data_IF_541315443862
#
_entry.id   IF_541315443862
#
_cell.length_a   1.000
_cell.length_b   1.000
_cell.length_c   1.000
_cell.angle_alpha   90.00
_cell.angle_beta   90.00
_cell.angle_gamma   90.00
#
_symmetry.space_group_name_H-M   'P 1'
#
loop_
_entity.id
_entity.type
_entity.pdbx_description
1 polymer ?
#
# COMPACT_ATOMS: atom_id res chain seq x y z
N UNK A 1 91.50 17.98 9.71
CA UNK A 1 91.57 17.64 10.87
C UNK A 1 90.99 17.98 11.45
N UNK A 2 89.47 17.72 12.71
CA UNK A 2 89.09 18.75 13.56
C UNK A 2 87.96 19.77 13.18
N UNK A 3 86.53 19.05 12.77
CA UNK A 3 85.32 20.15 13.39
C UNK A 3 84.15 18.78 13.07
N UNK A 4 84.57 17.46 13.56
CA UNK A 4 83.67 16.01 13.10
C UNK A 4 83.21 16.25 14.85
N UNK A 5 83.43 16.36 15.87
CA UNK A 5 83.00 17.15 17.03
C UNK A 5 82.08 17.64 18.28
N UNK A 6 81.39 18.89 17.24
CA UNK A 6 80.11 19.72 17.20
C UNK A 6 78.90 19.02 17.28
N UNK A 7 78.38 17.97 16.62
CA UNK A 7 77.01 17.58 16.02
C UNK A 7 76.69 16.24 17.43
N UNK A 8 78.01 15.63 17.98
CA UNK A 8 77.85 14.69 18.74
C UNK A 8 76.77 14.79 20.28
N UNK A 9 77.78 16.51 20.56
CA UNK A 9 77.38 16.45 21.52
C UNK A 9 75.94 17.50 22.03
N UNK A 10 75.42 17.97 20.34
CA UNK A 10 73.94 18.55 20.51
C UNK A 10 72.97 17.12 20.28
N UNK A 11 73.04 16.07 19.87
CA UNK A 11 72.52 14.48 20.45
C UNK A 11 72.53 14.37 21.79
N UNK A 12 73.63 14.07 22.60
CA UNK A 12 73.49 13.57 23.51
C UNK A 12 73.08 14.62 24.85
N UNK A 13 72.86 15.67 24.49
CA UNK A 13 72.39 16.38 25.22
C UNK A 13 70.52 16.87 25.33
N UNK A 14 70.22 16.44 23.90
CA UNK A 14 68.50 16.19 23.72
C UNK A 14 68.45 15.21 24.41
N UNK A 15 69.16 14.16 24.06
CA UNK A 15 68.96 12.65 24.58
C UNK A 15 68.97 12.61 26.72
N UNK A 16 69.70 13.77 26.97
CA UNK A 16 70.21 13.70 28.42
C UNK A 16 68.84 15.01 29.01
N UNK A 17 68.57 15.51 28.29
CA UNK A 17 67.01 16.51 28.46
C UNK A 17 65.61 14.83 28.22
N UNK A 18 65.64 14.38 27.72
CA UNK A 18 64.35 13.50 27.51
C UNK A 18 64.11 12.56 28.67
N UNK A 19 65.50 12.35 29.20
CA UNK A 19 65.62 11.24 30.01
C UNK A 19 65.30 11.71 31.69
N UNK A 20 64.77 13.01 31.99
CA UNK A 20 63.94 12.81 33.54
C UNK A 20 62.44 13.06 33.10
N UNK A 21 62.13 13.54 32.03
CA UNK A 21 60.39 13.17 31.52
C UNK A 21 60.11 12.05 31.54
N UNK A 22 60.87 11.02 30.69
CA UNK A 22 60.80 9.37 30.48
C UNK A 22 60.93 8.89 31.66
N UNK A 23 61.85 8.73 32.66
CA UNK A 23 61.82 8.70 34.50
C UNK A 23 60.62 9.00 35.17
N UNK A 24 60.38 10.42 34.84
CA UNK A 24 58.89 10.46 35.92
C UNK A 24 57.78 9.89 35.10
N UNK A 25 57.44 9.64 33.59
CA UNK A 25 56.46 9.12 33.11
C UNK A 25 56.50 7.72 33.95
N UNK A 26 58.10 6.67 33.71
CA UNK A 26 57.89 5.36 34.45
C UNK A 26 57.67 5.55 35.82
N UNK A 27 57.93 6.34 36.62
CA UNK A 27 58.10 6.83 37.88
C UNK A 27 56.32 6.67 38.10
N UNK A 28 55.77 8.17 37.03
CA UNK A 28 54.23 7.92 37.57
C UNK A 28 53.62 6.49 37.06
N UNK A 29 53.94 5.87 36.33
CA UNK A 29 53.40 4.76 35.42
C UNK A 29 53.50 3.41 36.86
N UNK A 30 54.81 3.37 37.33
CA UNK A 30 54.57 2.65 38.45
C UNK A 30 53.86 2.52 39.80
N UNK A 31 53.94 4.38 39.98
CA UNK A 31 53.31 4.03 41.04
C UNK A 31 51.76 4.16 40.82
N UNK A 32 51.24 4.57 39.72
CA UNK A 32 49.46 3.98 39.43
C UNK A 32 49.23 2.62 39.50
N UNK A 33 50.29 2.03 38.85
CA UNK A 33 50.29 0.48 39.82
C UNK A 33 50.53 -0.12 40.58
N UNK A 34 50.99 0.37 41.81
CA UNK A 34 51.60 0.17 42.94
C UNK A 34 49.94 1.16 43.79
N UNK A 35 49.47 1.68 43.38
CA UNK A 35 48.27 2.59 44.18
C UNK A 35 47.15 1.45 43.71
N UNK A 36 47.03 1.24 42.64
CA UNK A 36 45.72 -0.14 42.90
C UNK A 36 44.79 0.64 41.56
N UNK A 37 45.80 2.07 40.79
CA UNK A 37 44.64 2.05 39.79
C UNK A 37 44.44 1.68 38.67
N UNK A 38 45.41 0.38 38.84
CA UNK A 38 45.08 -0.48 37.42
C UNK A 38 45.27 -1.70 37.99
N UNK A 39 44.68 -2.30 38.48
CA UNK A 39 44.23 -3.58 38.86
C UNK A 39 43.16 -4.29 38.00
N UNK A 40 43.30 -5.06 36.92
CA UNK A 40 42.28 -5.83 36.40
C UNK A 40 41.41 -6.62 37.40
N UNK A 41 40.56 -7.14 37.23
CA UNK A 41 39.59 -8.66 38.20
C UNK A 41 38.62 -7.58 39.29
N UNK A 42 37.85 -8.11 39.35
CA UNK A 42 36.45 -8.01 40.46
C UNK A 42 35.27 -6.63 40.32
N UNK A 43 34.99 -6.59 39.38
CA UNK A 43 33.65 -6.04 39.59
C UNK A 43 32.49 -5.93 38.12
N UNK A 44 32.57 -7.32 37.52
CA UNK A 44 31.73 -7.53 36.28
C UNK A 44 30.44 -8.53 36.36
N UNK A 45 30.44 -9.13 38.02
CA UNK A 45 29.50 -9.88 38.23
C UNK A 45 28.16 -8.95 38.46
N UNK A 46 28.37 -8.21 39.50
CA UNK A 46 27.51 -7.17 39.72
C UNK A 46 26.37 -6.16 39.16
N UNK A 47 28.03 -5.65 38.01
CA UNK A 47 26.74 -4.94 36.81
C UNK A 47 26.65 -5.80 35.61
N UNK A 48 26.62 -6.99 35.46
CA UNK A 48 25.96 -7.93 34.64
C UNK A 48 24.68 -8.22 34.88
N UNK A 49 23.87 -8.36 36.86
CA UNK A 49 23.33 -9.03 37.04
C UNK A 49 22.13 -7.65 37.41
N UNK A 50 22.80 -6.47 37.25
CA UNK A 50 22.12 -5.01 37.67
C UNK A 50 21.46 -4.82 36.02
N UNK A 51 22.21 -4.73 35.23
CA UNK A 51 21.85 -4.68 33.66
C UNK A 51 20.40 -5.99 33.49
N UNK A 52 20.99 -6.93 34.10
CA UNK A 52 20.12 -7.87 33.53
C UNK A 52 18.62 -7.56 33.98
N UNK A 53 18.76 -6.94 35.73
CA UNK A 53 17.46 -6.79 36.78
C UNK A 53 16.68 -5.32 35.70
N UNK A 54 17.84 -4.92 35.04
CA UNK A 54 17.01 -3.40 34.69
C UNK A 54 16.48 -3.64 32.77
N UNK A 55 16.93 -4.94 31.98
CA UNK A 55 16.58 -5.55 31.46
C UNK A 55 15.08 -6.41 31.46
N UNK A 56 15.30 -6.96 32.61
CA UNK A 56 13.52 -7.64 32.90
C UNK A 56 12.92 -7.07 33.20
N UNK A 57 12.97 -5.62 34.00
CA UNK A 57 11.76 -4.73 34.58
C UNK A 57 11.56 -3.75 33.21
N UNK A 58 12.57 -3.81 32.36
CA UNK A 58 12.25 -2.94 30.83
C UNK A 58 10.97 -4.39 30.41
N UNK A 59 11.20 -5.65 29.89
CA UNK A 59 10.46 -6.64 29.45
C UNK A 59 9.21 -6.89 29.93
N UNK A 60 9.02 -6.42 31.38
CA UNK A 60 7.67 -6.41 32.69
C UNK A 60 7.04 -4.84 32.36
N UNK A 61 7.71 -3.88 31.68
CA UNK A 61 6.90 -2.43 31.64
C UNK A 61 5.73 -2.50 30.59
N UNK A 62 6.53 -3.60 29.44
CA UNK A 62 5.60 -3.59 28.15
C UNK A 62 4.02 -4.29 28.19
N UNK A 63 3.18 -3.27 28.59
CA UNK A 63 1.66 -3.04 28.38
C UNK A 63 1.13 -3.41 27.33
N UNK A 64 0.35 -4.55 27.43
CA UNK A 64 -0.39 -5.03 26.41
C UNK A 64 -1.86 -4.51 26.44
N UNK A 65 -2.13 -3.85 25.49
CA UNK A 65 -3.70 -2.71 25.40
C UNK A 65 -4.33 -3.66 24.23
N UNK A 66 -5.41 -3.08 23.95
CA UNK A 66 -6.52 -3.58 23.52
C UNK A 66 -6.39 -3.32 22.13
N UNK A 67 -5.55 -4.00 21.07
CA UNK A 67 -5.71 -3.94 19.67
C UNK A 67 -6.83 -2.91 18.85
N UNK A 68 -8.04 -3.26 19.29
CA UNK A 68 -9.43 -2.72 19.35
C UNK A 68 -9.93 -1.80 20.32
N UNK A 69 -9.60 -0.91 20.53
CA UNK A 69 -10.10 -0.14 21.38
C UNK A 69 -11.65 0.44 21.20
N UNK A 70 -12.40 0.24 21.98
CA UNK A 70 -14.13 -0.25 21.97
C UNK A 70 -14.46 1.15 22.55
N UNK A 71 -13.70 1.72 23.19
CA UNK A 71 -14.24 3.40 24.11
C UNK A 71 -13.83 4.24 22.94
N UNK A 72 -12.97 3.74 21.69
CA UNK A 72 -12.73 4.86 20.29
C UNK A 72 -13.95 4.49 19.35
N UNK A 73 -13.73 5.78 18.60
CA UNK A 73 -14.09 5.66 17.74
C UNK A 73 -13.63 4.46 16.30
N UNK A 74 -14.03 4.10 15.23
CA UNK A 74 -14.27 3.11 14.23
C UNK A 74 -13.17 3.57 13.71
N UNK A 75 -12.66 4.88 13.52
CA UNK A 75 -11.66 5.71 12.47
C UNK A 75 -10.28 5.55 13.81
N UNK A 76 -10.31 5.38 15.27
CA UNK A 76 -9.06 5.71 16.05
C UNK A 76 -8.81 4.23 16.96
N UNK A 77 -9.75 3.49 16.94
CA UNK A 77 -9.74 2.47 17.66
C UNK A 77 -8.46 1.10 18.07
N UNK A 78 -7.55 1.12 16.87
CA UNK A 78 -6.31 0.51 16.50
C UNK A 78 -5.48 0.71 16.34
N UNK A 79 -4.69 0.44 17.68
CA UNK A 79 -3.70 1.54 18.34
C UNK A 79 -3.59 2.98 18.66
N UNK A 80 -4.77 3.23 19.68
CA UNK A 80 -5.62 4.07 19.95
C UNK A 80 -4.66 5.04 20.53
N UNK A 81 -3.32 4.43 21.52
CA UNK A 81 -2.52 5.24 22.15
C UNK A 81 -1.49 6.58 21.54
N UNK A 82 -1.78 5.94 20.17
CA UNK A 82 -0.52 6.61 18.98
C UNK A 82 -1.35 7.50 17.67
N UNK A 83 -0.92 8.84 18.14
CA UNK A 83 -1.75 9.44 16.41
C UNK A 83 -0.70 9.38 15.51
N UNK A 84 -1.13 9.25 14.66
CA UNK A 84 -0.66 9.48 13.31
C UNK A 84 -0.10 9.97 12.25
N UNK A 85 0.62 10.52 11.65
CA UNK A 85 0.79 11.15 11.24
C UNK A 85 0.82 11.59 9.66
N UNK A 86 0.67 12.62 8.59
CA UNK A 86 0.92 12.69 7.36
C UNK A 86 2.61 13.21 7.24
N UNK A 87 3.08 12.53 7.66
CA UNK A 87 4.22 13.25 6.98
C UNK A 87 5.35 12.40 5.77
N UNK A 88 5.83 13.73 4.73
CA UNK A 88 5.44 14.81 4.52
C UNK A 88 4.32 14.95 4.25
N UNK A 89 4.02 16.31 4.55
CA UNK A 89 2.35 16.78 4.55
C UNK A 89 1.45 16.51 2.97
N UNK A 90 0.52 15.85 2.85
CA UNK A 90 -0.40 15.08 2.12
C UNK A 90 0.15 14.17 2.16
N UNK A 91 0.91 12.72 2.55
CA UNK A 91 0.89 11.76 2.12
C UNK A 91 -0.25 11.15 3.10
N UNK A 92 -0.57 9.55 3.37
CA UNK A 92 -1.34 9.16 3.64
C UNK A 92 -0.57 9.16 5.11
N UNK A 93 -1.82 9.21 6.26
CA UNK A 93 -1.83 9.15 7.46
C UNK A 93 -1.19 7.73 8.21
N UNK A 94 0.10 7.53 8.71
CA UNK A 94 0.38 6.34 9.20
C UNK A 94 1.22 6.59 10.83
N UNK A 95 1.53 5.50 10.65
CA UNK A 95 2.34 5.31 11.97
C UNK A 95 3.87 4.33 11.69
N UNK A 96 4.82 5.03 11.89
CA UNK A 96 6.12 4.04 11.80
C UNK A 96 7.07 3.29 13.13
N UNK A 97 7.69 2.71 12.74
CA UNK A 97 8.36 1.66 14.25
C UNK A 97 9.35 0.79 13.72
N UNK A 98 10.38 1.28 14.42
CA UNK A 98 10.80 2.48 15.54
C UNK A 98 10.58 3.73 15.06
N UNK A 99 10.18 4.43 15.84
CA UNK A 99 10.55 5.92 15.45
C UNK A 99 10.21 7.16 16.79
N UNK A 100 10.61 7.90 16.75
CA UNK A 100 10.13 9.28 17.89
C UNK A 100 8.99 9.17 18.88
N UNK A 101 8.06 8.61 17.84
CA UNK A 101 6.66 8.82 18.30
C UNK A 101 6.67 7.34 19.24
N UNK A 102 7.33 6.14 18.91
CA UNK A 102 6.91 5.24 19.79
C UNK A 102 8.15 5.05 20.79
N UNK A 103 9.29 6.55 20.87
CA UNK A 103 10.15 6.63 21.33
C UNK A 103 11.35 5.42 21.52
N UNK A 104 11.17 4.64 19.97
CA UNK A 104 12.23 4.17 19.77
C UNK A 104 12.19 2.35 19.87
N UNK A 105 10.79 2.55 20.32
CA UNK A 105 10.23 0.97 20.50
C UNK A 105 9.82 0.13 19.46
N UNK A 106 9.80 -0.89 19.06
CA UNK A 106 9.38 -2.17 18.73
C UNK A 106 7.53 -2.22 18.69
N UNK A 107 7.31 -2.23 17.57
CA UNK A 107 5.78 -2.66 17.59
C UNK A 107 5.83 -4.23 18.06
N UNK A 108 5.06 -4.99 19.09
CA UNK A 108 4.53 -6.51 19.44
C UNK A 108 3.60 -6.40 19.48
N UNK A 109 2.95 -7.54 18.59
CA UNK A 109 1.15 -7.68 18.34
C UNK A 109 0.66 -9.55 19.06
N UNK A 110 0.27 -9.20 19.54
CA UNK A 110 -0.26 -10.74 20.92
C UNK A 110 -1.68 -10.76 19.64
N UNK A 111 -2.11 -11.50 18.50
CA UNK A 111 -3.42 -11.93 17.99
C UNK A 111 -3.54 -13.18 17.49
N UNK A 112 -4.68 -14.07 18.80
CA UNK A 112 -5.13 -14.96 18.74
C UNK A 112 -6.13 -15.11 17.71
N UNK A 113 -6.75 -13.54 17.54
CA UNK A 113 -8.47 -14.10 16.95
C UNK A 113 -8.28 -13.59 15.67
N UNK A 114 -9.19 -14.26 14.77
CA UNK A 114 -9.77 -14.11 13.46
C UNK A 114 -11.06 -13.38 13.13
N UNK A 115 -11.43 -13.54 14.46
CA UNK A 115 -13.34 -13.21 14.09
C UNK A 115 -13.67 -12.11 15.46
N UNK A 116 -13.03 -11.96 16.38
CA UNK A 116 -12.90 -11.14 17.44
C UNK A 116 -12.13 -9.97 17.55
N UNK A 117 -11.89 -8.86 17.17
CA UNK A 117 -10.68 -7.91 17.30
C UNK A 117 -10.53 -7.43 18.12
N UNK A 118 -11.58 -7.77 19.50
CA UNK A 118 -11.10 -6.90 20.82
C UNK A 118 -10.68 -7.54 21.30
N UNK A 119 -10.10 -9.41 21.09
CA UNK A 119 -9.03 -9.98 21.74
C UNK A 119 -7.59 -9.98 21.58
N UNK A 120 -7.34 -9.08 20.54
CA UNK A 120 -6.26 -9.06 20.14
C UNK A 120 -5.97 -7.70 20.81
N UNK A 121 -4.49 -7.76 20.75
CA UNK A 121 -3.45 -6.98 21.92
C UNK A 121 -2.39 -6.24 21.04
N UNK A 122 -1.76 -4.90 21.30
CA UNK A 122 -0.49 -4.55 21.21
C UNK A 122 0.21 -4.31 22.14
N UNK A 123 1.70 -3.87 22.07
CA UNK A 123 2.38 -3.59 22.83
C UNK A 123 3.65 -2.96 22.43
N UNK A 124 4.47 -1.63 23.20
CA UNK A 124 5.69 -1.18 22.57
C UNK A 124 6.90 -1.42 23.52
N UNK A 125 7.78 -2.39 22.97
CA UNK A 125 9.03 -2.60 23.67
C UNK A 125 10.15 -2.46 22.91
N UNK A 126 11.61 -2.41 23.70
CA UNK A 126 12.73 -2.22 23.25
C UNK A 126 13.13 -3.03 22.41
N UNK A 127 14.04 -2.90 21.43
CA UNK A 127 14.45 -4.31 20.81
C UNK A 127 15.57 -5.74 21.43
N UNK A 128 16.04 -4.96 22.68
CA UNK A 128 16.67 -5.74 23.83
C UNK A 128 16.02 -5.96 24.88
N UNK A 129 14.59 -5.40 24.97
CA UNK A 129 13.78 -5.76 25.86
C UNK A 129 12.49 -6.25 25.72
N UNK A 130 12.27 -7.24 24.77
CA UNK A 130 11.10 -7.95 24.15
C UNK A 130 10.70 -9.00 25.45
N UNK A 131 8.98 -8.77 25.63
CA UNK A 131 8.26 -9.39 26.26
C UNK A 131 8.97 -10.72 26.14
N UNK A 132 8.32 -11.79 27.21
CA UNK A 132 8.60 -13.19 27.12
C UNK A 132 7.68 -13.50 26.23
N UNK A 133 8.21 -14.49 25.59
CA UNK A 133 8.13 -15.78 24.85
C UNK A 133 7.75 -14.48 23.24
N UNK A 134 8.34 -13.64 23.18
CA UNK A 134 7.74 -12.37 21.90
C UNK A 134 8.88 -13.32 20.40
N UNK A 135 8.87 -13.39 19.67
CA UNK A 135 9.42 -13.76 18.54
C UNK A 135 9.19 -12.18 17.67
N UNK A 136 10.62 -12.07 17.73
CA UNK A 136 11.05 -11.02 16.97
C UNK A 136 11.31 -11.32 15.13
N UNK A 137 10.34 -10.45 14.28
CA UNK A 137 10.61 -10.59 12.82
C UNK A 137 11.19 -9.12 12.17
N UNK A 138 12.29 -9.61 11.73
CA UNK A 138 13.40 -8.49 10.86
C UNK A 138 13.24 -8.55 9.63
N UNK A 139 13.26 -6.85 9.30
CA UNK A 139 12.72 -6.33 7.99
C UNK A 139 11.70 -5.57 7.97
N UNK A 140 11.05 -4.65 7.29
CA UNK A 140 10.11 -4.05 7.55
C UNK A 140 8.32 -5.33 6.95
N UNK A 141 7.93 -4.92 8.10
CA UNK A 141 6.12 -5.34 7.87
C UNK A 141 5.48 -3.96 8.05
N UNK A 142 4.75 -4.04 7.01
CA UNK A 142 3.59 -3.51 6.69
C UNK A 142 2.42 -3.93 7.45
N UNK A 143 1.41 -2.96 8.11
CA UNK A 143 0.28 -2.95 8.75
C UNK A 143 -0.61 -2.67 8.29
N UNK A 144 -1.86 -3.26 7.66
CA UNK A 144 -2.94 -3.00 7.03
C UNK A 144 -4.05 -3.09 8.20
N UNK A 145 -4.53 -2.08 9.06
CA UNK A 145 -6.15 -2.18 9.13
C UNK A 145 -6.82 -0.94 8.23
N UNK A 146 -8.11 -2.28 7.79
CA UNK A 146 -8.90 -1.48 7.47
C UNK A 146 -10.41 -1.83 7.99
N UNK A 147 -11.54 -0.92 7.27
CA UNK A 147 -12.75 -0.99 7.85
C UNK A 147 -13.26 -2.12 6.83
N UNK A 148 -12.83 -2.77 5.63
CA UNK A 148 -13.58 -3.05 4.47
C UNK A 148 -12.70 -4.45 4.32
N UNK A 149 -13.00 -5.65 3.78
CA UNK A 149 -12.26 -6.81 3.65
C UNK A 149 -11.46 -6.97 2.12
N UNK A 150 -10.21 -7.76 2.66
CA UNK A 150 -9.52 -7.76 1.49
C UNK A 150 -9.54 -8.53 0.71
N UNK A 151 -10.92 -9.52 0.78
CA UNK A 151 -11.27 -10.04 -0.30
C UNK A 151 -11.83 -9.58 -1.69
N UNK A 152 -12.32 -8.68 -1.16
CA UNK A 152 -13.30 -7.40 -2.35
C UNK A 152 -11.67 -6.44 -3.01
N UNK A 153 -11.73 -6.90 -4.26
CA UNK A 153 -10.80 -5.96 -5.15
C UNK A 153 -10.98 -4.19 -4.80
N UNK A 154 -12.18 -3.57 -4.41
CA UNK A 154 -12.07 -1.67 -4.33
C UNK A 154 -12.22 -1.84 -2.75
N UNK A 155 -12.65 -2.75 -2.20
CA UNK A 155 -12.17 -2.56 -1.06
C UNK A 155 -10.85 -2.92 -0.43
N UNK A 156 -10.43 -4.01 -0.54
CA UNK A 156 -8.43 -4.22 -0.11
C UNK A 156 -7.45 -2.88 -1.02
N UNK A 157 -8.09 -2.27 -2.39
CA UNK A 157 -7.09 -1.11 -2.87
C UNK A 157 -7.39 -0.32 -2.25
N UNK A 158 -8.14 0.27 -1.57
CA UNK A 158 -7.71 1.32 -0.71
C UNK A 158 -7.30 1.15 0.47
N UNK A 159 -6.68 -0.20 0.65
CA UNK A 159 -5.75 -0.23 1.98
C UNK A 159 -4.17 -0.37 1.46
N UNK A 160 -4.29 -0.80 -0.19
CA UNK A 160 -2.77 -0.82 -0.92
C UNK A 160 -2.59 0.25 -1.35
N UNK A 161 -3.38 1.58 -1.41
CA UNK A 161 -2.76 2.61 -2.43
C UNK A 161 -1.92 3.83 -1.36
N UNK A 162 -2.36 3.87 -0.25
CA UNK A 162 -1.28 3.83 1.10
C UNK A 162 0.25 3.51 1.11
N UNK A 163 0.06 2.29 1.28
CA UNK A 163 1.48 1.56 0.96
C UNK A 163 2.13 1.40 -0.10
N UNK A 164 1.66 2.16 -1.06
CA UNK A 164 2.18 1.97 -2.84
C UNK A 164 2.65 3.42 -2.89
N UNK A 165 1.69 4.74 -2.30
CA UNK A 165 2.64 6.16 -2.24
C UNK A 165 3.90 5.96 -1.41
N UNK A 166 3.63 5.07 -0.22
CA UNK A 166 4.84 5.30 1.06
C UNK A 166 5.94 4.39 0.03
N UNK A 167 5.73 3.57 -0.67
CA UNK A 167 6.67 2.92 -1.27
C UNK A 167 7.62 3.65 -2.12
N UNK A 168 6.64 3.87 -3.30
CA UNK A 168 7.25 4.86 -4.61
C UNK A 168 8.13 6.04 -3.69
N UNK A 169 7.72 6.95 -2.98
CA UNK A 169 8.23 7.87 -2.11
C UNK A 169 10.10 7.75 -1.45
N UNK A 170 9.79 6.31 -1.14
CA UNK A 170 11.20 6.13 -0.03
C UNK A 170 11.71 5.61 -1.25
N UNK A 171 11.86 5.34 -3.01
CA UNK A 171 12.41 5.24 -3.73
C UNK A 171 12.61 3.61 -4.18
N UNK A 172 11.49 2.89 -3.57
CA UNK A 172 11.10 1.58 -3.23
C UNK A 172 12.59 0.91 -2.56
N UNK A 173 13.16 1.71 -1.42
CA UNK A 173 14.05 1.06 -1.03
C UNK A 173 13.27 0.21 0.53
N UNK A 174 11.99 0.69 0.70
CA UNK A 174 10.96 0.41 1.73
C UNK A 174 10.26 -1.22 1.35
N UNK A 175 10.65 -2.23 1.45
CA UNK A 175 10.33 -3.92 0.66
C UNK A 175 9.83 -4.11 1.80
N UNK A 176 8.35 -4.57 1.90
CA UNK A 176 8.28 -5.15 2.68
C UNK A 176 8.31 -6.60 3.28
N UNK A 177 9.15 -7.10 3.66
CA UNK A 177 9.55 -8.63 4.03
C UNK A 177 7.80 -9.32 4.57
N UNK A 178 6.97 -8.98 4.98
CA UNK A 178 5.83 -9.57 5.52
C UNK A 178 4.39 -8.20 5.69
N UNK A 179 3.82 -8.98 5.33
CA UNK A 179 2.65 -8.67 5.50
C UNK A 179 1.53 -8.92 6.83
N UNK A 180 1.19 -7.53 7.54
CA UNK A 180 0.34 -8.02 9.08
C UNK A 180 -1.40 -7.42 8.29
N UNK A 181 -2.07 -8.29 7.88
CA UNK A 181 -3.50 -8.17 7.39
C UNK A 181 -4.87 -8.02 8.80
N UNK A 182 -5.56 -7.19 9.11
CA UNK A 182 -6.41 -6.68 9.83
C UNK A 182 -7.89 -5.90 9.17
N UNK A 183 -8.45 -6.51 10.00
CA UNK A 183 -10.29 -5.89 9.40
C UNK A 183 -11.35 -5.77 10.76
N UNK A 184 -11.32 -4.63 10.95
CA UNK A 184 -12.15 -4.55 12.12
C UNK A 184 -11.29 -4.85 13.31
N UNK A 185 -9.53 -5.36 13.72
CA UNK A 185 -9.18 -5.90 14.60
C UNK A 185 -8.69 -7.38 14.39
N UNK A 186 -9.43 -7.85 13.06
CA UNK A 186 -9.00 -9.01 13.24
C UNK A 186 -8.40 -9.77 12.39
N UNK A 187 -6.89 -10.65 12.46
CA UNK A 187 -6.52 -11.35 11.71
C UNK A 187 -6.60 -11.82 10.36
N UNK A 188 -6.57 -11.87 9.60
CA UNK A 188 -6.97 -12.17 7.61
C UNK A 188 -5.34 -12.23 7.36
N UNK A 189 -5.96 -13.29 6.84
CA UNK A 189 -4.63 -14.44 6.49
C UNK A 189 -4.44 -14.79 4.89
N UNK A 190 -4.73 -13.30 4.26
CA UNK A 190 -5.02 -12.95 2.86
C UNK A 190 -5.64 -12.31 2.04
N UNK A 191 -4.87 -11.35 0.90
CA UNK A 191 -5.83 -10.93 -0.21
C UNK A 191 -6.25 -11.69 -1.18
N UNK A 192 -6.94 -10.75 -1.61
CA UNK A 192 -7.95 -11.68 -3.31
C UNK A 192 -6.31 -11.88 -3.84
N UNK A 193 -6.56 -13.13 -5.05
CA UNK A 193 -5.51 -13.14 -5.55
C UNK A 193 -5.02 -12.02 -6.71
N UNK A 194 -5.99 -11.23 -7.08
CA UNK A 194 -5.73 -10.26 -7.81
C UNK A 194 -4.90 -9.03 -7.61
N UNK A 195 -5.49 -8.97 -5.79
CA UNK A 195 -4.87 -7.69 -5.21
C UNK A 195 -3.60 -7.88 -4.50
N UNK A 196 -2.84 -9.01 -4.59
CA UNK A 196 -1.74 -10.09 -4.36
C UNK A 196 -0.47 -9.92 -5.31
N UNK A 197 -1.29 -10.21 -6.73
CA UNK A 197 -0.40 -9.81 -7.99
C UNK A 197 -0.22 -8.66 -7.59
N UNK A 198 -1.16 -7.60 -7.57
CA UNK A 198 -0.96 -6.04 -8.23
C UNK A 198 0.06 -5.40 -6.87
N UNK A 199 -0.16 -6.23 -5.43
CA UNK A 199 0.54 -5.74 -4.33
C UNK A 199 2.06 -6.03 -4.57
N UNK A 200 2.31 -7.50 -5.41
CA UNK A 200 3.81 -8.18 -5.75
C UNK A 200 4.43 -7.11 -6.39
N UNK A 201 3.83 -6.95 -7.97
CA UNK A 201 3.93 -5.77 -8.66
C UNK A 201 4.46 -4.66 -8.14
N UNK A 202 3.66 -4.11 -7.47
CA UNK A 202 3.99 -3.01 -6.69
C UNK A 202 5.47 -2.81 -5.51
N UNK A 203 5.80 -3.87 -5.30
CA UNK A 203 6.68 -3.80 -4.17
C UNK A 203 7.91 -4.45 -5.15
N UNK A 204 7.67 -4.99 -6.20
CA UNK A 204 8.95 -6.37 -6.48
C UNK A 204 9.29 -7.42 -5.74
N UNK A 205 8.19 -8.04 -4.56
CA UNK A 205 8.67 -8.97 -3.78
C UNK A 205 7.65 -9.75 -3.33
N UNK A 206 7.63 -10.89 -3.02
CA UNK A 206 6.79 -11.84 -2.90
C UNK A 206 5.49 -11.22 -1.87
N UNK A 207 4.38 -11.90 -1.96
CA UNK A 207 3.54 -10.73 -0.34
C UNK A 207 3.32 -12.14 0.43
N UNK A 208 4.34 -12.21 1.23
CA UNK A 208 4.30 -13.55 2.75
C UNK A 208 3.11 -12.26 3.83
N UNK A 209 2.49 -13.25 4.08
CA UNK A 209 1.33 -12.90 5.27
C UNK A 209 1.36 -13.17 6.57
N UNK A 210 1.91 -12.19 7.48
CA UNK A 210 1.86 -12.50 9.06
C UNK A 210 0.80 -13.36 9.28
N UNK A 211 0.85 -14.66 9.57
CA UNK A 211 -0.69 -15.36 10.45
C UNK A 211 -0.76 -15.38 11.97
N UNK A 212 0.82 -15.14 12.76
CA UNK A 212 0.28 -14.76 14.15
C UNK A 212 0.01 -16.48 14.81
N UNK A 213 -0.28 -17.39 13.76
CA UNK A 213 -0.35 -18.66 14.68
C UNK A 213 -1.50 -18.97 15.58
N UNK A 214 -2.42 -18.03 15.33
CA UNK A 214 -3.77 -17.77 16.15
C UNK A 214 -3.19 -17.86 17.87
N UNK A 215 -2.24 -17.57 18.08
CA UNK A 215 -1.10 -17.56 19.72
C UNK A 215 -1.16 -16.21 20.01
N UNK A 216 -1.26 -16.75 21.63
CA UNK A 216 -1.37 -15.30 22.46
C UNK A 216 0.43 -14.73 22.68
N UNK A 217 1.46 -15.46 22.07
CA UNK A 217 2.82 -15.47 21.92
C UNK A 217 3.03 -14.34 20.97
N UNK A 218 3.33 -13.45 21.61
CA UNK A 218 3.98 -11.65 20.67
C UNK A 218 4.78 -12.18 19.74
N UNK A 219 4.53 -11.39 18.60
CA UNK A 219 5.29 -11.20 17.38
C UNK A 219 5.43 -9.82 17.25
N UNK A 220 6.94 -9.31 17.22
CA UNK A 220 7.32 -8.06 17.47
C UNK A 220 8.30 -7.98 16.04
N UNK A 221 8.15 -6.59 15.60
CA UNK A 221 8.50 -5.97 14.14
C UNK A 221 9.90 -5.45 14.23
N UNK A 222 10.97 -5.91 13.66
CA UNK A 222 12.12 -4.89 13.73
C UNK A 222 11.99 -3.88 13.19
N UNK A 223 11.22 -3.60 11.82
CA UNK A 223 10.71 -2.32 11.61
C UNK A 223 9.07 -2.66 11.53
N UNK A 224 8.11 -1.83 11.11
CA UNK A 224 6.58 -1.56 11.11
C UNK A 224 6.16 -0.46 10.26
N UNK A 225 5.83 -0.28 9.55
CA UNK A 225 4.64 1.47 9.04
C UNK A 225 3.34 0.37 8.60
N UNK A 226 2.65 1.35 9.53
CA UNK A 226 1.08 1.05 9.52
C UNK A 226 -0.03 1.93 9.27
N UNK A 227 -1.14 1.46 8.73
CA UNK A 227 -1.75 2.34 7.80
C UNK A 227 -3.08 1.63 8.19
N UNK A 228 -3.91 2.56 9.53
CA UNK A 228 -5.35 1.82 9.34
C UNK A 228 -6.40 3.34 9.63
N UNK A 229 -6.01 3.87 8.21
CA UNK A 229 -7.21 5.24 7.71
C UNK A 229 -7.28 4.96 6.23
N UNK A 230 -6.95 4.11 6.12
CA UNK A 230 -6.99 3.88 4.41
C UNK A 230 -6.13 5.07 3.49
N UNK A 231 -7.00 5.90 2.68
CA UNK A 231 -6.82 7.18 2.28
C UNK A 231 -6.81 8.17 2.73
N UNK A 232 -7.07 8.30 3.84
CA UNK A 232 -6.57 9.37 4.38
C UNK A 232 -5.13 10.70 4.44
N UNK A 233 -5.20 11.38 4.71
CA UNK A 233 -4.32 12.15 4.56
C UNK A 233 -3.70 12.76 3.36
N UNK A 234 -3.78 11.77 2.43
CA UNK A 234 -3.22 11.59 0.87
C UNK A 234 -4.41 12.83 0.37
N UNK A 235 -2.98 13.76 -0.65
CA UNK A 235 -3.74 14.86 -1.77
C UNK A 235 -4.25 14.01 -2.81
N UNK A 236 -4.91 14.90 -3.81
CA UNK A 236 -4.77 14.37 -5.08
C UNK A 236 -3.65 14.05 -5.87
N UNK A 237 -2.45 14.75 -5.54
CA UNK A 237 -1.58 14.66 -6.71
C UNK A 237 -0.58 13.39 -6.37
N UNK A 238 -0.96 13.27 -4.63
CA UNK A 238 -0.08 12.03 -3.99
C UNK A 238 -0.78 10.55 -4.60
N UNK A 239 -1.96 10.80 -4.63
CA UNK A 239 -3.62 9.88 -4.84
C UNK A 239 -2.70 9.25 -6.50
N UNK A 240 -2.96 10.31 -6.95
CA UNK A 240 -2.54 10.53 -8.53
C UNK A 240 -1.46 9.44 -8.96
N UNK A 241 -0.55 10.16 -8.35
CA UNK A 241 0.99 9.12 -8.54
C UNK A 241 0.63 8.09 -7.56
N UNK A 242 0.63 7.55 -6.55
CA UNK A 242 0.26 6.33 -6.16
C UNK A 242 -0.19 5.22 -7.52
N UNK A 243 -1.63 5.87 -8.27
CA UNK A 243 -2.23 4.69 -8.83
C UNK A 243 -1.35 4.94 -10.39
N UNK A 244 -1.20 5.54 -10.63
CA UNK A 244 0.21 5.71 -12.14
C UNK A 244 1.47 4.74 -11.76
N UNK A 245 1.92 5.06 -10.49
CA UNK A 245 2.65 3.95 -9.91
C UNK A 245 2.79 2.37 -9.78
N UNK A 246 1.27 2.11 -9.01
CA UNK A 246 0.92 0.66 -9.59
C UNK A 246 0.65 0.45 -10.84
N UNK A 247 0.03 1.35 -11.59
CA UNK A 247 -0.32 0.52 -12.81
C UNK A 247 0.75 0.51 -13.76
N UNK A 248 2.00 1.60 -13.92
CA UNK A 248 3.30 0.85 -14.67
C UNK A 248 4.11 0.19 -13.97
N UNK A 249 4.26 -0.39 -12.39
CA UNK A 249 4.64 -1.57 -12.12
C UNK A 249 3.89 -2.49 -12.19
N UNK A 250 2.47 -2.78 -12.46
CA UNK A 250 1.85 -4.01 -12.94
C UNK A 250 2.08 -3.82 -13.96
N UNK A 251 2.29 -3.08 -15.38
CA UNK A 251 2.65 -2.90 -16.81
C UNK A 251 3.73 -3.68 -16.68
N UNK A 252 4.96 -3.45 -15.85
CA UNK A 252 6.39 -3.85 -16.25
C UNK A 252 5.96 -4.66 -15.80
N UNK A 253 5.96 -5.62 -14.60
CA UNK A 253 6.02 -7.27 -14.14
C UNK A 253 5.30 -7.95 -15.32
N UNK A 254 4.15 -7.39 -16.02
CA UNK A 254 3.19 -8.15 -17.20
C UNK A 254 3.82 -8.10 -18.65
N UNK A 255 4.97 -7.47 -18.31
CA UNK A 255 5.60 -6.78 -20.40
C UNK A 255 4.69 -6.45 -20.87
N UNK A 256 4.16 -5.62 -20.36
CA UNK A 256 2.99 -4.81 -21.19
C UNK A 256 3.75 -3.52 -21.91
N UNK A 257 4.17 -3.66 -22.92
CA UNK A 257 4.48 -2.78 -23.98
C UNK A 257 3.04 -1.81 -24.27
N UNK A 258 3.72 -0.13 -23.77
CA UNK A 258 3.21 0.69 -24.16
C UNK A 258 2.71 0.84 -25.83
N UNK A 259 1.31 0.54 -25.95
CA UNK A 259 0.79 0.62 -27.34
C UNK A 259 1.16 2.32 -28.04
N UNK A 260 2.35 2.50 -29.04
CA UNK A 260 2.80 3.57 -29.35
C UNK A 260 1.65 4.56 -30.19
N UNK A 261 1.41 5.37 -30.37
CA UNK A 261 0.70 6.78 -30.77
C UNK A 261 -0.89 6.12 -32.16
N UNK A 262 -1.44 4.95 -31.29
CA UNK A 262 -2.73 4.77 -32.04
C UNK A 262 -3.38 5.80 -31.85
N UNK A 263 -4.25 6.40 -33.10
CA UNK A 263 -5.43 7.11 -33.06
C UNK A 263 -6.91 6.18 -33.10
N UNK A 264 -6.63 4.91 -32.76
CA UNK A 264 -7.86 4.54 -32.37
C UNK A 264 -8.52 4.36 -31.28
N UNK A 265 -9.53 4.67 -31.24
CA UNK A 265 -10.58 4.46 -29.87
C UNK A 265 -10.70 2.90 -29.64
N UNK A 266 -10.21 2.55 -28.41
CA UNK A 266 -10.46 0.84 -27.78
C UNK A 266 -11.25 1.62 -26.60
N UNK A 267 -12.18 0.93 -26.92
CA UNK A 267 -13.46 0.32 -26.05
C UNK A 267 -13.37 -1.22 -25.63
N UNK A 268 -13.96 -1.49 -24.05
CA UNK A 268 -13.70 -2.57 -23.77
C UNK A 268 -15.01 -2.87 -23.09
N UNK A 269 -15.96 -3.57 -23.23
CA UNK A 269 -17.07 -4.25 -22.01
C UNK A 269 -16.54 -5.10 -22.09
N UNK A 270 -16.60 -4.89 -20.14
CA UNK A 270 -16.52 -5.86 -19.31
C UNK A 270 -17.51 -6.62 -18.74
N UNK A 271 -18.10 -7.88 -18.74
CA UNK A 271 -19.04 -8.41 -18.53
C UNK A 271 -19.09 -9.06 -16.98
N UNK A 272 -20.40 -9.46 -16.81
CA UNK A 272 -20.07 -10.64 -15.32
C UNK A 272 -21.08 -11.41 -15.50
N UNK A 273 -20.93 -12.65 -14.81
CA UNK A 273 -21.69 -13.36 -14.58
C UNK A 273 -22.35 -13.44 -13.26
N UNK A 274 -23.88 -13.68 -13.28
CA UNK A 274 -25.05 -14.24 -12.25
C UNK A 274 -25.13 -12.27 -11.61
N UNK A 275 -24.75 -12.16 -10.19
CA UNK A 275 -25.49 -10.91 -9.81
C UNK A 275 -25.09 -9.57 -11.07
N UNK A 276 -25.89 -8.50 -11.24
CA UNK A 276 -25.46 -7.62 -12.16
C UNK A 276 -25.30 -7.71 -13.60
N UNK A 277 -25.15 -9.13 -14.11
CA UNK A 277 -24.95 -9.24 -15.71
C UNK A 277 -26.16 -8.76 -16.52
N UNK A 278 -25.63 -8.62 -17.70
CA UNK A 278 -26.70 -8.04 -18.65
C UNK A 278 -27.33 -9.22 -19.08
N UNK A 279 -28.64 -8.95 -19.11
CA UNK A 279 -29.93 -9.71 -19.61
C UNK A 279 -29.87 -10.28 -20.82
N UNK A 280 -29.43 -9.49 -22.21
CA UNK A 280 -28.77 -10.19 -22.80
C UNK A 280 -27.43 -9.23 -23.47
N UNK A 281 -26.32 -9.53 -23.15
CA UNK A 281 -24.84 -9.28 -23.35
C UNK A 281 -24.56 -9.23 -24.85
N UNK A 282 -25.25 -9.79 -25.64
CA UNK A 282 -25.56 -10.30 -27.57
C UNK A 282 -26.09 -8.65 -27.89
N UNK A 283 -26.81 -8.17 -27.47
CA UNK A 283 -28.07 -7.04 -27.46
C UNK A 283 -26.99 -5.99 -27.37
N UNK A 284 -26.48 -5.99 -25.77
CA UNK A 284 -25.47 -4.91 -25.35
C UNK A 284 -24.13 -4.78 -26.45
N UNK A 285 -23.36 -5.88 -26.77
CA UNK A 285 -22.67 -6.00 -27.35
C UNK A 285 -22.70 -5.26 -29.02
N UNK A 286 -24.17 -5.92 -29.57
CA UNK A 286 -24.30 -5.23 -31.08
C UNK A 286 -24.95 -3.88 -31.28
N UNK A 287 -25.46 -3.22 -29.98
CA UNK A 287 -25.20 -1.30 -29.44
C UNK A 287 -23.92 -0.91 -29.73
N UNK A 288 -23.03 -1.06 -28.71
CA UNK A 288 -22.21 -0.67 -28.69
C UNK A 288 -20.75 -0.82 -29.36
N UNK A 289 -20.74 -2.21 -30.99
CA UNK A 289 -20.47 -2.52 -31.84
C UNK A 289 -20.70 -1.38 -32.90
N UNK A 290 -21.87 -1.60 -33.22
CA UNK A 290 -22.33 -0.23 -33.98
C UNK A 290 -22.32 0.76 -33.90
N UNK A 291 -22.19 2.00 -32.85
CA UNK A 291 -21.54 2.94 -32.76
C UNK A 291 -19.98 3.08 -32.47
N UNK A 292 -19.53 2.19 -32.15
CA UNK A 292 -17.75 2.44 -32.28
C UNK A 292 -17.24 2.08 -33.86
N UNK A 293 -18.29 1.28 -34.51
CA UNK A 293 -17.79 1.75 -36.09
C UNK A 293 -18.07 2.73 -36.77
N UNK A 294 -19.08 3.44 -36.08
CA UNK A 294 -18.88 4.90 -36.71
C UNK A 294 -18.16 5.78 -36.37
N UNK A 295 -17.17 5.58 -35.26
CA UNK A 295 -15.74 6.34 -34.79
C UNK A 295 -14.64 5.76 -35.65
N UNK A 296 -14.47 6.40 -36.63
CA UNK A 296 -12.93 6.58 -37.09
C UNK A 296 -11.98 5.24 -36.47
N UNK A 297 -11.37 4.18 -37.06
CA UNK A 297 -10.40 3.79 -36.02
C UNK A 297 -10.86 2.99 -34.61
N UNK A 298 -12.39 2.83 -34.55
CA UNK A 298 -12.72 2.60 -32.84
C UNK A 298 -12.64 1.25 -32.97
N UNK A 299 -11.99 0.37 -32.11
CA UNK A 299 -11.81 -1.36 -32.07
C UNK A 299 -13.15 -1.21 -30.46
N UNK A 300 -13.71 -2.48 -30.81
CA UNK A 300 -14.32 -2.84 -29.09
C UNK A 300 -14.13 -3.97 -29.33
N UNK A 301 -14.03 -4.43 -27.67
CA UNK A 301 -13.72 -5.88 -27.67
C UNK A 301 -14.63 -6.32 -26.45
N UNK A 302 -14.88 -7.42 -25.94
CA UNK A 302 -15.78 -7.55 -25.04
C UNK A 302 -14.64 -8.77 -23.93
N UNK A 303 -15.11 -8.94 -22.85
CA UNK A 303 -14.06 -9.45 -21.99
C UNK A 303 -15.13 -9.87 -20.57
N UNK A 304 -14.90 -11.18 -19.96
CA UNK A 304 -14.77 -11.13 -18.19
C UNK A 304 -13.45 -11.41 -17.47
N UNK A 305 -13.79 -10.50 -16.75
CA UNK A 305 -12.43 -10.67 -15.92
C UNK A 305 -12.07 -11.82 -15.04
N UNK A 306 -13.16 -12.90 -14.76
CA UNK A 306 -12.95 -13.68 -14.05
C UNK A 306 -12.36 -14.90 -15.21
N UNK A 307 -12.51 -14.81 -16.10
CA UNK A 307 -11.53 -15.50 -17.48
C UNK A 307 -10.04 -15.39 -17.50
N UNK A 308 -9.72 -14.29 -16.57
CA UNK A 308 -8.65 -13.33 -17.66
C UNK A 308 -7.58 -13.85 -16.05
N UNK A 309 -6.29 -14.39 -16.42
CA UNK A 309 -5.30 -14.15 -15.23
C UNK A 309 -4.94 -12.44 -15.35
N UNK A 310 -4.12 -11.92 -14.29
CA UNK A 310 -3.89 -10.86 -13.80
C UNK A 310 -2.97 -10.04 -14.81
N UNK A 311 -2.17 -10.45 -15.42
CA UNK A 311 -1.21 -10.00 -16.40
C UNK A 311 -2.37 -10.03 -17.86
N UNK A 312 -3.42 -10.79 -18.71
CA UNK A 312 -3.93 -10.36 -19.39
C UNK A 312 -5.27 -9.29 -19.01
N UNK A 313 -5.72 -9.00 -17.82
CA UNK A 313 -6.38 -8.31 -16.77
C UNK A 313 -5.56 -6.82 -17.38
N UNK A 314 -4.50 -6.34 -17.21
CA UNK A 314 -3.27 -5.50 -16.92
C UNK A 314 -2.80 -4.99 -19.10
N UNK A 315 -2.70 -6.04 -19.55
CA UNK A 315 -2.65 -6.14 -21.05
C UNK A 315 -3.86 -5.63 -21.50
N UNK A 316 -4.99 -6.18 -21.32
CA UNK A 316 -6.13 -5.19 -22.07
C UNK A 316 -6.68 -4.24 -21.25
N UNK A 317 -6.25 -3.65 -19.89
CA UNK A 317 -6.90 -2.27 -19.34
C UNK A 317 -6.04 -1.51 -19.70
N UNK A 318 -4.76 -1.62 -20.27
CA UNK A 318 -3.98 -0.78 -20.87
C UNK A 318 -3.82 -0.28 -22.34
N UNK A 319 -5.01 -1.05 -22.73
CA UNK A 319 -5.29 -0.79 -23.75
C UNK A 319 -7.01 -0.44 -24.28
N UNK A 320 -7.52 0.09 -23.03
CA UNK A 320 -8.75 0.22 -22.70
C UNK A 320 -8.85 2.08 -22.77
N UNK A 321 -9.58 2.54 -23.30
CA UNK A 321 -9.88 3.70 -23.85
C UNK A 321 -10.72 4.51 -22.71
N UNK A 322 -11.83 3.87 -23.55
CA UNK A 322 -13.33 3.29 -22.41
C UNK A 322 -13.66 2.13 -22.43
N UNK A 323 -13.54 1.94 -20.69
CA UNK A 323 -14.39 0.83 -20.33
C UNK A 323 -16.14 1.24 -20.08
N UNK A 324 -16.71 0.11 -20.59
CA UNK A 324 -18.11 -0.77 -19.98
C UNK A 324 -18.28 -1.74 -19.19
N UNK A 325 -19.14 -1.16 -17.95
CA UNK A 325 -19.16 -2.51 -17.13
C UNK A 325 -20.52 -2.41 -16.45
N UNK A 326 -20.98 -3.04 -15.79
CA UNK A 326 -22.08 -3.26 -14.44
C UNK A 326 -21.01 -2.61 -12.98
N UNK A 327 -22.16 -2.30 -12.49
CA UNK A 327 -21.17 -2.04 -10.92
C UNK A 327 -21.05 -2.89 -10.26
N UNK A 328 -19.78 -3.27 -10.02
CA UNK A 328 -19.60 -4.45 -9.19
C UNK A 328 -17.77 -4.67 -8.62
N UNK A 329 -17.37 -5.56 -8.20
CA UNK A 329 -15.90 -5.57 -7.77
C UNK A 329 -14.95 -5.49 -9.31
N UNK A 330 -15.26 -5.89 -10.29
CA UNK A 330 -14.60 -6.18 -11.00
C UNK A 330 -13.78 -4.97 -12.37
N UNK A 331 -14.75 -3.58 -11.56
CA UNK A 331 -14.85 -2.63 -12.38
C UNK A 331 -13.43 -2.19 -11.18
N UNK A 332 -13.01 -2.40 -10.94
CA UNK A 332 -11.81 -1.97 -9.78
C UNK A 332 -10.52 -2.59 -10.71
N UNK A 333 -10.69 -3.00 -12.19
CA UNK A 333 -9.98 -2.82 -12.90
C UNK A 333 -9.35 -1.52 -13.78
N UNK A 334 -10.36 -0.53 -13.80
CA UNK A 334 -10.50 0.73 -14.30
C UNK A 334 -8.41 1.00 -13.54
N UNK A 335 -8.23 0.78 -12.55
CA UNK A 335 -6.94 1.44 -12.11
C UNK A 335 -5.83 1.33 -12.76
N UNK A 336 -5.88 0.08 -14.00
CA UNK A 336 -4.85 -0.79 -14.92
C UNK A 336 -4.97 0.31 -16.26
N UNK A 337 -6.18 0.80 -16.46
CA UNK A 337 -6.73 1.96 -17.59
C UNK A 337 -5.82 3.27 -17.59
N UNK A 338 -5.36 3.93 -18.83
CA UNK A 338 -4.46 5.21 -18.33
C UNK A 338 -5.87 6.29 -18.27
N UNK A 339 -4.26 7.36 -17.52
CA UNK A 339 -5.07 8.87 -17.17
C UNK A 339 -5.78 9.29 -18.24
N UNK A 340 -7.26 9.39 -17.84
CA UNK A 340 -7.91 10.42 -18.85
C UNK A 340 -9.04 9.37 -19.92
N UNK A 341 -8.75 7.86 -19.45
CA UNK A 341 -10.11 7.02 -20.16
C UNK A 341 -10.83 7.50 -19.45
N UNK A 342 -12.08 6.71 -19.94
CA UNK A 342 -13.45 7.25 -19.68
C UNK A 342 -14.16 5.73 -19.00
N UNK A 343 -14.70 5.84 -18.18
CA UNK A 343 -16.10 4.90 -17.74
C UNK A 343 -17.27 4.87 -17.69
N UNK A 344 -18.06 3.99 -18.67
CA UNK A 344 -19.70 4.27 -18.59
C UNK A 344 -20.32 3.15 -17.19
N UNK A 345 -20.84 3.28 -16.44
CA UNK A 345 -21.04 2.42 -15.87
C UNK A 345 -22.98 2.10 -15.60
N UNK A 346 -23.56 0.61 -15.63
CA UNK A 346 -24.45 0.16 -15.68
C UNK A 346 -25.14 -0.12 -14.13
N UNK A 347 -26.23 -0.37 -13.57
CA UNK A 347 -27.30 -0.59 -12.55
C UNK A 347 -28.15 -1.09 -12.55
N UNK A 348 -28.76 -2.52 -12.21
CA UNK A 348 -29.97 -2.63 -11.89
C UNK A 348 -30.60 -2.13 -11.29
N UNK A 349 -32.26 -2.25 -11.38
CA UNK A 349 -33.10 -1.51 -10.81
C UNK A 349 -32.80 -1.64 -9.47
N UNK A 350 -32.88 -0.09 -8.86
CA UNK A 350 -33.75 0.06 -7.11
C UNK A 350 -31.79 0.80 -6.31
N UNK A 351 -30.86 0.23 -7.49
CA UNK A 351 -29.66 0.91 -6.66
C UNK A 351 -29.61 2.48 -6.63
N UNK A 352 -30.06 3.07 -7.36
CA UNK A 352 -30.35 4.54 -7.34
C UNK A 352 -30.65 5.23 -5.63
N UNK A 353 -31.97 4.52 -5.33
CA UNK A 353 -32.92 4.69 -4.55
C UNK A 353 -32.23 4.28 -3.07
N UNK A 354 -31.38 2.93 -3.62
CA UNK A 354 -30.93 1.73 -2.13
C UNK A 354 -29.64 1.97 -1.84
N UNK A 355 -28.72 2.07 -2.74
CA UNK A 355 -27.51 1.94 -3.04
C UNK A 355 -26.41 2.82 -1.99
N UNK A 356 -27.44 3.94 -1.74
CA UNK A 356 -26.96 5.31 -0.86
C UNK A 356 -24.88 5.65 -1.51
N UNK A 357 -23.99 5.49 -0.63
CA UNK A 357 -22.98 6.23 -1.00
C UNK A 357 -22.42 5.50 -2.08
N UNK A 358 -22.41 3.87 -1.64
CA UNK A 358 -22.27 2.80 -2.74
C UNK A 358 -22.55 2.61 -4.17
N UNK A 359 -23.24 3.57 -4.51
CA UNK A 359 -23.70 3.73 -6.10
C UNK A 359 -22.03 4.68 -6.63
N UNK A 360 -21.76 5.60 -5.95
CA UNK A 360 -20.93 6.58 -6.16
C UNK A 360 -19.13 6.32 -6.21
N UNK A 361 -18.88 5.04 -5.80
CA UNK A 361 -17.15 4.43 -5.53
C UNK A 361 -16.69 4.41 -6.43
N UNK A 362 -16.99 4.27 -7.92
CA UNK A 362 -16.34 3.86 -9.10
C UNK A 362 -16.24 5.59 -9.75
N UNK A 363 -17.31 5.91 -9.65
CA UNK A 363 -17.08 7.87 -10.08
C UNK A 363 -15.44 8.20 -9.03
N UNK A 364 -15.80 8.02 -7.71
CA UNK A 364 -14.73 8.25 -7.25
C UNK A 364 -13.52 7.91 -7.17
N UNK A 365 -13.57 6.53 -7.84
CA UNK A 365 -12.19 5.37 -8.11
C UNK A 365 -12.06 6.46 -9.47
N UNK A 366 -13.01 6.57 -10.67
CA UNK A 366 -12.11 7.23 -11.94
C UNK A 366 -11.90 8.92 -11.75
N UNK A 367 -12.06 9.10 -10.83
CA UNK A 367 -11.88 10.48 -10.36
C UNK A 367 -10.33 10.54 -9.79
N UNK A 368 -10.19 9.89 -8.55
CA UNK A 368 -9.18 9.53 -7.86
C UNK A 368 -8.20 8.89 -8.76
N UNK A 369 -7.96 7.87 -9.67
CA UNK A 369 -7.24 7.26 -10.50
C UNK A 369 -7.06 8.09 -11.49
N UNK A 370 -7.47 9.53 -12.15
CA UNK A 370 -7.39 10.72 -13.43
C UNK A 370 -8.15 10.47 -14.25
N UNK A 371 -8.53 9.74 -14.27
CA UNK A 371 -9.90 9.49 -15.47
C UNK A 371 -11.21 9.90 -15.52
N UNK A 372 -12.09 9.57 -16.09
CA UNK A 372 -13.45 10.45 -16.45
C UNK A 372 -14.53 9.33 -16.46
N UNK A 373 -15.47 9.66 -15.37
CA UNK A 373 -17.20 9.02 -15.45
C UNK A 373 -17.73 9.54 -16.09
N UNK A 374 -18.18 8.78 -17.00
CA UNK A 374 -18.82 9.54 -18.19
C UNK A 374 -21.14 9.38 -17.73
N UNK A 375 -21.07 8.51 -16.47
CA UNK A 375 -22.58 9.07 -16.11
C UNK A 375 -22.76 7.52 -15.89
N UNK A 376 -23.80 7.61 -15.51
CA UNK A 376 -24.34 5.75 -14.67
C UNK A 376 -25.74 5.60 -15.48
N UNK A 377 -25.70 4.90 -15.82
CA UNK A 377 -27.26 4.43 -16.24
C UNK A 377 -27.43 3.10 -14.95
N UNK A 378 -28.82 3.27 -15.05
CA UNK A 378 -30.13 2.82 -13.78
C UNK A 378 -31.08 2.23 -14.49
N UNK A 379 -31.24 0.73 -14.67
CA UNK A 379 -32.07 0.15 -15.15
C UNK A 379 -33.61 0.65 -14.36
N UNK A 380 -34.71 1.09 -15.56
CA UNK A 380 -36.06 1.55 -14.75
C UNK A 380 -36.69 0.30 -15.31
N UNK A 381 -36.58 -0.41 -16.05
CA UNK A 381 -37.45 -1.58 -16.20
C UNK A 381 -37.34 -3.07 -15.58
N UNK A 382 -36.23 -2.93 -14.59
CA UNK A 382 -35.34 -4.34 -14.15
C UNK A 382 -36.70 -4.77 -12.97
N UNK A 383 -36.47 -5.95 -13.01
CA UNK A 383 -37.08 -6.76 -11.72
C UNK A 383 -36.94 -6.11 -10.63
N UNK A 384 -38.49 -6.38 -10.24
CA UNK A 384 -39.09 -5.48 -8.69
C UNK A 384 -38.56 -6.52 -7.73
N UNK A 385 -38.22 -5.76 -6.43
CA UNK A 385 -37.70 -6.78 -5.19
C UNK A 385 -39.39 -6.47 -4.44
N UNK A 386 -40.33 -7.28 -4.44
CA UNK A 386 -41.22 -7.42 -3.11
C UNK A 386 -41.14 -8.37 -2.24
N UNK A 387 -41.27 -7.68 -0.98
CA UNK A 387 -41.61 -8.58 0.12
C UNK A 387 -39.95 -8.87 0.42
N UNK A 388 -38.85 -8.50 0.22
CA UNK A 388 -37.42 -8.80 1.04
C UNK A 388 -37.00 -7.78 1.95
N UNK A 389 -36.95 -8.78 3.29
CA UNK A 389 -36.25 -7.92 4.75
C UNK A 389 -34.82 -7.04 4.06
N UNK A 390 -33.98 -7.45 3.18
CA UNK A 390 -32.91 -7.12 2.71
C UNK A 390 -33.29 -6.55 1.51
N UNK A 391 -33.65 -5.38 1.24
CA UNK A 391 -34.00 -4.57 -0.30
C UNK A 391 -33.01 -4.61 -1.24
N UNK A 392 -31.79 -4.00 -0.34
CA UNK A 392 -30.30 -3.33 -1.16
C UNK A 392 -30.18 -5.15 -1.59
N UNK A 393 -29.54 -6.02 -1.25
CA UNK A 393 -29.12 -6.83 -1.18
C UNK A 393 -30.03 -7.69 -2.70
N UNK A 394 -31.43 -7.67 -2.45
CA UNK A 394 -32.20 -8.17 -3.40
C UNK A 394 -31.99 -7.50 -4.75
N UNK A 395 -32.25 -5.93 -4.51
CA UNK A 395 -31.85 -5.34 -5.93
C UNK A 395 -30.45 -5.27 -6.40
N UNK A 396 -29.19 -5.56 -5.79
CA UNK A 396 -28.03 -5.87 -5.67
C UNK A 396 -27.57 -7.06 -6.55
N UNK A 397 -28.40 -8.33 -6.58
CA UNK A 397 -28.42 -9.27 -7.25
C UNK A 397 -29.16 -9.31 -8.79
N UNK A 398 -29.99 -8.67 -9.08
CA UNK A 398 -30.83 -8.71 -10.60
C UNK A 398 -30.06 -8.35 -11.35
N UNK A 399 -30.28 -8.55 -12.30
CA UNK A 399 -29.93 -8.53 -13.89
C UNK A 399 -30.23 -7.33 -14.36
N UNK A 400 -29.11 -6.74 -15.14
CA UNK A 400 -29.47 -5.46 -15.91
C UNK A 400 -30.15 -5.89 -17.33
N UNK A 401 -31.16 -4.88 -17.78
CA UNK A 401 -31.67 -4.77 -18.84
C UNK A 401 -31.28 -4.18 -20.08
N UNK A 402 -31.34 -3.65 -21.11
CA UNK A 402 -30.83 -2.59 -22.16
C UNK A 402 -32.42 -2.15 -22.66
N UNK A 403 -31.34 -1.01 -22.95
CA UNK A 403 -32.46 0.26 -23.65
C UNK A 403 -31.47 0.79 -24.85
N UNK A 404 -31.83 0.19 -25.97
CA UNK A 404 -30.75 0.45 -27.05
C UNK A 404 -30.69 1.42 -27.45
N UNK A 405 -32.04 2.33 -27.25
CA UNK A 405 -31.71 3.95 -27.83
C UNK A 405 -30.70 4.81 -27.34
N UNK A 406 -31.04 4.74 -25.70
CA UNK A 406 -30.07 5.23 -24.57
C UNK A 406 -28.90 4.99 -24.67
N UNK A 407 -28.69 3.71 -25.32
CA UNK A 407 -27.20 3.11 -25.62
C UNK A 407 -26.45 3.96 -25.66
N UNK A 408 -27.32 3.36 -27.53
CA UNK A 408 -26.77 4.48 -29.16
C UNK A 408 -26.27 5.64 -28.98
N UNK A 409 -27.38 6.56 -28.05
CA UNK A 409 -27.39 8.21 -27.90
C UNK A 409 -25.79 8.01 -26.74
N UNK A 410 -25.67 7.78 -25.68
CA UNK A 410 -24.86 7.94 -24.86
C UNK A 410 -23.74 7.61 -25.14
N UNK A 411 -23.16 6.19 -25.76
CA UNK A 411 -21.87 5.73 -26.86
C UNK A 411 -21.41 6.65 -28.03
N UNK A 412 -22.13 6.90 -28.50
CA UNK A 412 -22.36 7.80 -29.55
C UNK A 412 -21.48 9.17 -29.10
N UNK A 413 -22.05 9.65 -28.00
CA UNK A 413 -20.99 10.91 -27.58
C UNK A 413 -19.70 10.67 -27.10
N UNK A 414 -19.73 9.57 -25.96
CA UNK A 414 -18.45 9.38 -25.09
C UNK A 414 -17.15 8.37 -26.13
N UNK A 415 -17.68 8.05 -27.28
CA UNK A 415 -17.04 7.35 -28.16
C UNK A 415 -16.58 9.12 -28.97
N UNK A 416 -17.17 9.79 -29.49
CA UNK A 416 -16.62 11.19 -30.06
C UNK A 416 -15.65 11.73 -29.34
N UNK A 417 -16.24 11.93 -27.96
CA UNK A 417 -15.36 13.00 -26.89
C UNK A 417 -13.97 11.96 -26.97
N UNK A 418 -14.19 10.81 -26.91
CA UNK A 418 -12.63 10.17 -26.80
C UNK A 418 -11.98 10.28 -28.02
N UNK A 419 -12.07 10.26 -28.87
CA UNK A 419 -11.46 9.91 -30.23
C UNK A 419 -10.94 11.85 -30.17
N UNK A 420 -11.56 12.66 -29.87
CA UNK A 420 -11.05 14.08 -29.92
C UNK A 420 -9.75 14.28 -28.71
N UNK A 421 -10.23 13.83 -27.99
CA UNK A 421 -9.22 14.19 -26.57
C UNK A 421 -8.36 13.01 -27.09
N UNK A 422 -7.99 11.81 -27.65
CA UNK A 422 -7.05 10.89 -28.06
C UNK A 422 -6.40 11.88 -29.19
N UNK A 423 -6.83 12.73 -30.32
CA UNK A 423 -6.23 13.50 -31.36
C UNK A 423 -5.54 14.38 -30.45
N UNK A 424 -6.43 15.27 -29.49
CA UNK A 424 -5.50 16.04 -28.96
C UNK A 424 -4.33 15.86 -27.59
N UNK A 425 -4.21 14.66 -27.22
CA UNK A 425 -2.94 14.06 -26.37
C UNK A 425 -1.85 13.70 -27.46
N UNK A 426 -2.33 13.15 -28.46
CA UNK A 426 -1.24 12.79 -29.78
C UNK A 426 -0.37 14.19 -30.11
N UNK A 427 -0.88 15.11 -29.93
CA UNK A 427 -0.16 16.15 -30.07
C UNK A 427 0.23 16.81 -29.29
N UNK A 428 0.70 16.37 -27.83
CA UNK A 428 1.59 16.83 -26.88
C UNK A 428 2.40 15.44 -26.14
N UNK A 429 2.54 14.67 -26.98
CA UNK A 429 3.35 13.04 -26.39
C UNK A 429 4.71 12.95 -26.17
N UNK A 430 5.41 14.19 -25.91
CA UNK A 430 6.82 14.38 -25.83
C UNK A 430 6.69 14.45 -23.98
N UNK A 431 5.91 14.72 -23.44
CA UNK A 431 6.26 15.59 -22.10
C UNK A 431 5.28 14.42 -21.12
N UNK A 432 4.23 13.49 -21.61
CA UNK A 432 3.82 12.17 -20.90
C UNK A 432 4.75 10.96 -20.67
N UNK A 433 5.57 10.90 -21.98
CA UNK A 433 6.49 9.67 -22.12
C UNK A 433 7.43 9.88 -21.06
N UNK A 434 8.24 10.81 -20.50
CA UNK A 434 9.15 11.63 -19.51
C UNK A 434 8.72 11.44 -18.50
N UNK A 435 7.16 12.02 -18.09
CA UNK A 435 6.79 12.07 -16.74
C UNK A 435 6.30 10.44 -15.95
N UNK A 436 5.87 9.77 -17.17
CA UNK A 436 5.67 8.27 -17.30
C UNK A 436 7.05 7.44 -16.68
N UNK A 437 8.02 7.95 -16.91
CA UNK A 437 9.06 6.69 -17.36
C UNK A 437 9.61 7.14 -15.89
N UNK A 438 9.57 8.81 -15.18
CA UNK A 438 9.88 8.96 -14.07
C UNK A 438 9.25 8.68 -13.17
N UNK A 439 7.85 8.14 -13.63
CA UNK A 439 6.96 7.97 -12.33
C UNK A 439 6.98 6.14 -11.93
N UNK A 440 8.00 5.70 -12.52
CA UNK A 440 8.19 4.33 -12.91
C UNK A 440 9.53 3.79 -12.11
N UNK A 441 10.27 4.92 -12.12
CA UNK A 441 11.48 4.40 -11.12
C UNK A 441 11.62 4.27 -9.76
N UNK A 442 12.27 3.41 -9.38
CA UNK A 442 12.92 3.55 -8.19
C UNK A 442 14.56 3.56 -7.73
N UNK A 443 14.65 4.76 -7.34
CA UNK A 443 15.53 5.80 -7.04
C UNK A 443 16.53 5.59 -5.53
#
# INVERSE_FOLDING_TARGET
MKKSSKDGMKHVKRALCLVPPLLLAAFLYLQFQTLGLFTPIFLCAGQSAAVGDYVDRLRASATFLPLKDTREGAETWFISTLDDTSEPEGEARNLVFPSAASAGRLLCLSAPSRRDGTVNAYALAWRDALPEGAALRSGLTFVSETSYDHSNLWHGISALIPFASWHARSGCRAQPARWALFHHGEVRLRMSPWLTSLAEATTGVDMAVETFNASFDPVCFEEAVMFRRNMAGLTRERLLAAFDFMRCKARTQCGVDLPTNSSAVRVTILFRTGARAFKDEAAVTRVFQKECARVAGCVLTTARSDNLTFCEQVRMMSGTDVLISAHGAQMTNLVLMDRNSSIMEFYPKGWRERAGGGQFVYRWGADRAGMRHEGSWWDPDGEPCPNSPDILSCYKNRQIGHDEAYFALWAARVFADAKERKAAAGKASTRRRRDGEATCQCS
#
